data_IF_880443942420
#
_entry.id   IF_880443942420
#
_cell.length_a   1.000
_cell.length_b   1.000
_cell.length_c   1.000
_cell.angle_alpha   90.00
_cell.angle_beta   90.00
_cell.angle_gamma   90.00
#
_symmetry.space_group_name_H-M   'P 1'
#
loop_
_entity.id
_entity.type
_entity.pdbx_description
1 polymer ?
#
# COMPACT_ATOMS: atom_id res chain seq x y z
N UNK A 1 7.10 0.70 9.41
CA UNK A 1 7.59 0.57 9.08
C UNK A 1 8.78 -1.08 9.57
N UNK A 2 9.31 -1.96 8.60
CA UNK A 2 10.09 -2.87 8.79
C UNK A 2 10.85 -3.02 9.74
N UNK A 3 10.94 -3.82 10.69
CA UNK A 3 11.67 -4.09 12.29
C UNK A 3 13.47 -4.56 10.99
N UNK A 4 13.74 -4.93 10.27
CA UNK A 4 14.59 -5.19 9.53
C UNK A 4 15.05 -3.69 8.79
N UNK A 5 14.05 -3.24 8.33
CA UNK A 5 14.70 -2.13 7.55
C UNK A 5 15.55 -1.31 8.35
N UNK A 6 14.66 -0.87 10.09
CA UNK A 6 15.02 0.25 10.61
C UNK A 6 16.53 -0.48 11.65
N UNK A 7 16.61 -2.15 11.69
CA UNK A 7 18.22 -2.29 11.88
C UNK A 7 18.99 -1.65 10.25
N UNK A 8 19.04 -2.24 9.32
CA UNK A 8 19.51 -1.96 8.28
C UNK A 8 19.91 -0.12 8.54
N UNK A 9 18.98 0.47 8.82
CA UNK A 9 19.25 1.83 8.41
C UNK A 9 19.83 2.50 9.24
N UNK A 10 20.38 1.67 10.39
CA UNK A 10 20.95 2.20 11.26
C UNK A 10 22.48 1.52 11.38
N UNK A 11 22.94 0.94 10.10
CA UNK A 11 24.28 0.40 9.93
C UNK A 11 25.15 1.75 8.98
N UNK A 12 26.22 1.83 9.34
CA UNK A 12 27.14 2.41 8.89
C UNK A 12 27.10 2.70 7.07
N UNK A 13 27.06 4.05 7.17
CA UNK A 13 27.22 4.24 5.54
C UNK A 13 28.12 3.41 4.93
N UNK A 14 27.81 3.00 3.51
CA UNK A 14 28.74 1.79 3.02
C UNK A 14 27.72 0.32 3.52
N UNK A 15 28.02 -0.05 4.61
CA UNK A 15 27.78 -1.15 4.59
C UNK A 15 26.14 -1.65 4.90
N UNK A 16 25.83 -0.57 4.52
CA UNK A 16 24.35 -1.10 4.08
C UNK A 16 23.83 -2.01 2.68
N UNK A 17 24.53 -1.02 1.79
CA UNK A 17 24.99 -1.99 0.42
C UNK A 17 25.39 -3.59 0.44
N UNK A 18 26.28 -3.65 0.95
CA UNK A 18 27.30 -5.12 0.93
C UNK A 18 26.46 -5.76 2.19
N UNK A 19 25.75 -5.45 3.26
CA UNK A 19 24.24 -6.43 3.49
C UNK A 19 23.33 -6.59 3.04
N UNK A 20 22.80 -5.49 2.23
CA UNK A 20 21.67 -6.22 0.96
C UNK A 20 22.23 -7.29 0.21
N UNK A 21 23.02 -7.28 -0.45
CA UNK A 21 24.15 -8.20 -0.77
C UNK A 21 24.26 -9.85 -0.76
N UNK A 22 24.39 -9.55 1.11
CA UNK A 22 24.73 -10.82 1.76
C UNK A 22 23.43 -11.14 2.44
N UNK A 23 22.23 -10.36 2.37
CA UNK A 23 20.74 -11.59 2.68
C UNK A 23 20.71 -12.05 1.49
N UNK A 24 19.87 -13.44 2.55
CA UNK A 24 19.57 -13.99 1.71
C UNK A 24 18.16 -13.96 0.68
N UNK A 25 17.76 -14.49 -0.12
CA UNK A 25 16.25 -14.15 -0.88
C UNK A 25 15.22 -13.96 0.04
N UNK A 26 14.68 -14.98 0.79
CA UNK A 26 13.73 -14.59 1.78
C UNK A 26 13.78 -13.27 2.75
N UNK A 27 14.95 -13.17 3.32
CA UNK A 27 15.35 -11.57 4.31
C UNK A 27 15.56 -10.79 3.27
N UNK A 28 15.62 -10.56 2.35
CA UNK A 28 15.82 -9.05 1.32
C UNK A 28 14.15 -9.48 0.86
N UNK A 29 13.51 -10.25 0.49
CA UNK A 29 12.17 -10.18 0.51
C UNK A 29 11.39 -9.61 1.38
N UNK A 30 11.31 -10.49 2.42
CA UNK A 30 10.84 -9.83 3.85
C UNK A 30 11.07 -8.05 4.06
N UNK A 31 12.39 -8.09 4.23
CA UNK A 31 13.08 -6.73 4.14
C UNK A 31 12.10 -5.46 3.18
N UNK A 32 12.04 -5.38 2.16
CA UNK A 32 11.53 -5.19 0.57
C UNK A 32 10.11 -5.02 0.52
N UNK A 33 9.85 -6.00 0.70
CA UNK A 33 8.31 -6.62 -0.04
C UNK A 33 7.64 -6.60 1.89
N UNK A 34 5.98 -7.10 1.68
CA UNK A 34 5.00 -6.96 2.60
C UNK A 34 4.15 -5.43 3.28
N UNK A 35 3.30 -5.42 4.14
CA UNK A 35 3.11 -4.42 4.88
C UNK A 35 3.49 -3.35 5.43
N UNK A 36 4.92 -3.19 5.45
CA UNK A 36 5.72 -1.98 6.14
C UNK A 36 6.43 -1.58 4.94
N UNK A 37 6.70 -0.26 5.23
CA UNK A 37 7.53 0.78 4.56
C UNK A 37 8.97 0.33 4.59
N UNK A 38 9.70 -0.30 3.63
CA UNK A 38 11.30 -0.09 3.78
C UNK A 38 11.47 1.19 4.55
N UNK A 39 13.06 0.53 4.80
CA UNK A 39 13.91 2.06 5.15
C UNK A 39 14.36 3.59 4.03
N UNK A 40 14.57 4.28 4.21
CA UNK A 40 14.88 5.15 3.54
C UNK A 40 16.60 5.46 2.83
N UNK A 41 17.35 4.15 2.89
CA UNK A 41 18.36 3.42 2.52
C UNK A 41 17.38 2.83 1.40
N UNK A 42 17.13 1.78 1.79
CA UNK A 42 16.38 1.03 0.22
C UNK A 42 15.25 1.81 -0.39
N UNK A 43 14.99 2.66 -0.23
CA UNK A 43 13.69 3.40 -0.73
C UNK A 43 14.57 4.05 -1.89
N UNK A 44 15.87 4.26 -1.62
CA UNK A 44 16.38 5.45 -2.27
C UNK A 44 17.48 4.42 -3.48
N UNK A 45 18.13 3.31 -2.84
CA UNK A 45 18.98 2.43 -3.40
C UNK A 45 18.69 1.59 -4.46
N UNK A 46 17.47 1.13 -3.90
CA UNK A 46 16.69 -0.06 -4.85
C UNK A 46 16.11 -0.13 -6.27
N UNK A 47 15.06 1.05 -6.34
CA UNK A 47 15.51 1.27 -7.53
C UNK A 47 16.58 1.83 -8.39
N UNK A 48 17.37 1.99 -8.30
CA UNK A 48 18.71 2.28 -8.89
C UNK A 48 19.49 1.42 -9.21
N UNK A 49 19.82 0.56 -7.84
CA UNK A 49 20.86 -0.25 -7.83
C UNK A 49 20.37 -1.90 -7.37
N UNK A 50 19.12 -1.46 -6.96
CA UNK A 50 18.97 -3.34 -6.60
C UNK A 50 18.91 -4.01 -8.08
N UNK A 51 18.70 -5.86 -7.96
CA UNK A 51 18.49 -5.93 -8.49
C UNK A 51 17.25 -6.21 -9.09
N UNK A 52 16.68 -6.80 -10.19
CA UNK A 52 15.43 -7.36 -10.90
C UNK A 52 14.26 -7.71 -9.84
N UNK A 53 14.93 -8.73 -9.01
CA UNK A 53 13.87 -9.79 -7.78
C UNK A 53 13.92 -8.16 -6.68
N UNK A 54 14.76 -7.85 -6.44
CA UNK A 54 14.56 -6.51 -5.33
C UNK A 54 14.15 -5.51 -5.50
N UNK A 55 13.58 -5.02 -6.94
CA UNK A 55 12.74 -3.91 -7.50
C UNK A 55 11.13 -5.01 -7.39
N UNK A 56 11.23 -6.11 -7.73
CA UNK A 56 10.10 -6.75 -7.68
C UNK A 56 9.56 -6.54 -6.66
N UNK A 57 10.34 -7.29 -5.71
CA UNK A 57 9.73 -7.41 -3.72
C UNK A 57 9.78 -6.27 -3.41
N UNK A 58 10.31 -5.11 -3.48
CA UNK A 58 9.61 -3.23 -3.40
C UNK A 58 8.50 -3.12 -4.15
N UNK A 59 8.29 -3.61 -5.42
CA UNK A 59 7.08 -3.21 -6.22
C UNK A 59 5.93 -3.96 -5.68
N UNK A 60 5.83 -4.98 -4.83
CA UNK A 60 4.57 -5.99 -4.15
C UNK A 60 4.17 -5.08 -2.73
N UNK A 61 5.39 -3.83 -2.12
CA UNK A 61 5.12 -3.70 -0.79
C UNK A 61 3.89 -2.28 -1.00
N UNK A 62 3.06 -2.66 0.41
CA UNK A 62 1.78 -2.17 0.15
C UNK A 62 1.55 -0.67 1.22
N UNK A 63 3.40 -0.27 1.27
CA UNK A 63 3.18 1.15 1.95
C UNK A 63 4.11 2.27 1.19
N UNK A 64 4.52 2.29 0.06
CA UNK A 64 5.31 2.91 -0.78
C UNK A 64 4.74 4.00 -1.11
N UNK A 65 5.16 5.19 -1.02
CA UNK A 65 5.33 6.41 -1.72
C UNK A 65 4.54 6.37 -3.16
N UNK A 66 3.85 7.28 -3.37
CA UNK A 66 3.42 7.26 -4.60
C UNK A 66 4.57 7.23 -5.77
N UNK A 67 5.60 8.00 -5.39
CA UNK A 67 6.69 8.63 -6.02
C UNK A 67 7.62 7.88 -6.42
N UNK A 68 7.63 6.48 -5.29
CA UNK A 68 8.77 5.29 -5.93
C UNK A 68 8.01 4.11 -6.49
N UNK A 69 6.38 4.34 -6.79
CA UNK A 69 6.40 2.87 -7.43
C UNK A 69 6.18 3.87 -8.72
N UNK A 70 6.40 5.40 -9.20
CA UNK A 70 6.90 5.89 -10.40
C UNK A 70 7.98 5.88 -10.93
N UNK A 71 8.91 6.01 -9.83
CA UNK A 71 10.41 5.42 -9.80
C UNK A 71 11.10 3.84 -10.59
N UNK A 72 9.72 2.99 -10.02
CA UNK A 72 9.72 1.39 -9.90
C UNK A 72 9.44 1.04 -11.55
N UNK A 73 8.34 1.49 -11.91
CA UNK A 73 7.50 1.89 -13.51
C UNK A 73 8.62 2.18 -14.05
N UNK A 74 9.16 3.31 -14.66
CA UNK A 74 10.21 3.80 -15.23
C UNK A 74 11.49 3.18 -15.40
N UNK A 75 11.55 1.34 -14.62
CA UNK A 75 13.28 1.06 -14.86
C UNK A 75 11.67 -0.28 -15.14
N UNK A 76 10.89 -0.49 -14.79
CA UNK A 76 10.55 -1.75 -15.00
C UNK A 76 11.09 -3.21 -15.80
N UNK A 77 11.38 -4.25 -15.44
CA UNK A 77 11.14 -5.34 -16.03
C UNK A 77 9.84 -6.03 -16.09
N UNK A 78 9.81 -7.00 -16.60
CA UNK A 78 8.48 -7.87 -16.85
C UNK A 78 8.03 -8.34 -15.01
N UNK A 79 9.14 -8.71 -14.00
CA UNK A 79 9.15 -8.77 -13.05
C UNK A 79 8.43 -7.62 -11.87
N UNK A 80 8.51 -6.90 -12.32
CA UNK A 80 8.71 -5.19 -11.39
C UNK A 80 6.96 -4.78 -12.36
N UNK A 81 6.96 -4.99 -13.58
CA UNK A 81 5.91 -4.54 -14.21
C UNK A 81 4.50 -5.18 -13.28
N UNK A 82 4.37 -6.44 -13.80
CA UNK A 82 3.65 -7.67 -12.75
C UNK A 82 3.37 -7.24 -11.35
N UNK A 83 4.61 -7.14 -10.70
CA UNK A 83 3.84 -6.48 -9.59
C UNK A 83 3.57 -5.38 -8.90
N UNK A 84 4.05 -4.84 -10.07
CA UNK A 84 3.10 -3.01 -9.93
C UNK A 84 1.74 -3.12 -10.69
N UNK A 85 1.25 -4.34 -11.17
CA UNK A 85 -0.13 -3.96 -11.98
C UNK A 85 -0.89 -5.17 -10.34
N UNK A 86 -0.33 -6.32 -10.00
CA UNK A 86 -0.90 -6.83 -9.05
C UNK A 86 -1.42 -6.09 -7.28
N UNK A 87 -0.33 -4.84 -7.47
CA UNK A 87 -0.26 -4.27 -6.11
C UNK A 87 -1.87 -3.01 -6.24
N UNK A 88 -2.40 -3.51 -5.28
CA UNK A 88 -3.71 -2.50 -5.01
C UNK A 88 -3.66 -1.12 -4.63
N UNK A 89 -2.34 -1.14 -3.91
CA UNK A 89 -2.22 -0.17 -3.30
C UNK A 89 -1.02 1.46 -4.45
N UNK A 90 -0.66 0.66 -5.03
CA UNK A 90 -0.33 1.60 -6.92
C UNK A 90 -0.93 2.19 -7.55
N UNK A 91 -0.66 3.50 -7.55
CA UNK A 91 -1.85 4.54 -7.88
C UNK A 91 -2.05 3.78 -9.38
N UNK A 92 -3.44 4.05 -9.66
CA UNK A 92 -3.72 3.61 -11.14
C UNK A 92 -2.49 3.85 -12.44
N UNK A 93 -1.82 5.24 -12.14
CA UNK A 93 -1.31 5.69 -13.21
C UNK A 93 -0.46 5.12 -13.18
N UNK A 94 0.63 4.48 -11.85
CA UNK A 94 1.35 3.04 -12.20
C UNK A 94 1.24 2.26 -12.54
N UNK A 95 -0.49 1.31 -12.27
CA UNK A 95 -0.70 0.15 -12.76
C UNK A 95 -1.22 0.19 -14.36
N UNK A 96 -1.59 1.68 -14.93
CA UNK A 96 -1.45 2.02 -16.26
C UNK A 96 -0.15 1.71 -16.93
N UNK A 97 0.92 2.23 -16.22
CA UNK A 97 2.23 2.20 -17.34
C UNK A 97 2.71 0.81 -16.99
N UNK A 98 2.60 0.32 -15.93
CA UNK A 98 2.68 -1.38 -15.91
C UNK A 98 2.04 -2.07 -16.70
N UNK A 99 0.90 -1.79 -16.81
CA UNK A 99 -0.21 -2.62 -18.02
C UNK A 99 0.44 -2.59 -19.36
N UNK A 100 0.70 -1.14 -19.73
CA UNK A 100 1.52 -0.65 -20.79
C UNK A 100 2.74 -1.72 -21.44
N UNK A 101 3.30 -1.37 -20.31
CA UNK A 101 5.08 -2.34 -20.04
C UNK A 101 4.58 -3.96 -20.29
N UNK A 102 3.58 -4.34 -19.90
CA UNK A 102 3.16 -5.74 -20.11
C UNK A 102 2.59 -5.90 -21.76
N UNK A 103 2.38 -5.12 -22.15
CA UNK A 103 1.61 -5.60 -23.09
C UNK A 103 2.63 -4.79 -24.72
N UNK A 104 3.54 -4.04 -24.70
CA UNK A 104 4.45 -3.75 -25.76
C UNK A 104 5.19 -4.45 -25.94
N UNK A 105 5.60 -5.90 -25.18
CA UNK A 105 7.12 -6.47 -25.16
C UNK A 105 6.47 -7.65 -26.34
N UNK A 106 5.60 -7.92 -27.00
CA UNK A 106 5.87 -8.41 -28.30
C UNK A 106 5.63 -9.95 -27.99
N UNK A 107 6.56 -10.57 -27.12
CA UNK A 107 6.67 -12.50 -26.29
C UNK A 107 5.46 -12.62 -26.09
N UNK A 108 4.35 -12.22 -25.92
CA UNK A 108 2.88 -12.95 -25.41
C UNK A 108 2.27 -12.71 -26.82
N UNK A 109 1.76 -13.68 -27.68
CA UNK A 109 0.83 -13.73 -28.55
C UNK A 109 -0.05 -13.29 -28.03
N UNK A 110 -0.95 -12.20 -29.16
CA UNK A 110 -2.28 -11.63 -29.31
C UNK A 110 -3.31 -11.86 -28.03
N UNK A 111 -3.10 -13.12 -27.72
CA UNK A 111 -3.91 -13.51 -26.03
C UNK A 111 -3.24 -12.67 -25.08
N UNK A 112 -4.35 -11.79 -24.71
CA UNK A 112 -4.00 -11.04 -23.29
C UNK A 112 -3.25 -12.11 -22.12
N UNK A 113 -2.28 -11.85 -21.61
CA UNK A 113 -1.41 -12.48 -20.81
C UNK A 113 -2.07 -14.07 -20.22
N UNK A 114 -2.01 -15.38 -20.68
CA UNK A 114 -3.09 -16.29 -20.22
C UNK A 114 -2.37 -16.34 -18.75
N UNK A 115 -3.15 -15.06 -18.01
CA UNK A 115 -3.00 -14.89 -16.52
C UNK A 115 -3.25 -13.48 -16.17
N UNK A 116 -2.77 -12.88 -16.98
CA UNK A 116 -3.27 -11.29 -16.65
C UNK A 116 -4.72 -10.95 -15.78
N UNK A 117 -5.49 -11.78 -17.15
CA UNK A 117 -7.08 -11.71 -16.65
C UNK A 117 -7.21 -12.50 -15.62
N UNK A 118 -6.77 -13.42 -15.29
CA UNK A 118 -7.19 -14.48 -14.87
C UNK A 118 -6.41 -14.32 -13.10
N UNK A 119 -5.67 -12.90 -12.91
CA UNK A 119 -5.14 -12.41 -11.97
C UNK A 119 -5.85 -10.97 -11.72
N UNK A 120 -6.44 -10.72 -13.37
CA UNK A 120 -6.99 -9.30 -12.52
C UNK A 120 -8.17 -9.63 -11.49
N UNK A 121 -8.62 -10.49 -11.11
CA UNK A 121 -9.79 -10.39 -10.07
C UNK A 121 -10.22 -9.73 -9.28
N UNK A 122 -9.25 -8.54 -9.29
CA UNK A 122 -10.06 -7.46 -8.61
C UNK A 122 -10.22 -6.77 -9.20
N UNK A 123 -11.95 -5.76 -8.98
CA UNK A 123 -12.45 -5.05 -10.08
C UNK A 123 -11.20 -3.64 -10.10
N UNK A 124 -10.31 -3.86 -9.36
CA UNK A 124 -10.07 -2.32 -9.93
C UNK A 124 -8.79 -2.51 -10.67
N UNK A 125 -8.05 -3.77 -10.91
CA UNK A 125 -7.37 -4.07 -12.13
C UNK A 125 -8.06 -3.96 -13.58
N UNK A 126 -9.21 -4.54 -13.33
CA UNK A 126 -10.53 -4.68 -14.53
C UNK A 126 -10.59 -3.06 -15.59
N UNK A 127 -10.76 -2.21 -13.89
CA UNK A 127 -10.53 -0.35 -14.09
C UNK A 127 -9.72 -0.28 -14.84
N UNK A 128 -8.38 -0.40 -14.70
CA UNK A 128 -7.07 -0.35 -15.57
C UNK A 128 -7.43 -0.39 -16.74
N UNK A 129 -7.82 -1.62 -16.98
CA UNK A 129 -7.54 -2.59 -18.42
C UNK A 129 -9.26 -1.72 -19.16
N UNK A 130 -10.01 -1.60 -18.70
CA UNK A 130 -10.96 -1.15 -19.51
C UNK A 130 -10.91 0.19 -20.35
N UNK A 131 -9.74 0.91 -19.96
CA UNK A 131 -9.34 2.76 -20.05
C UNK A 131 -8.68 2.18 -20.90
N UNK A 132 -8.08 1.20 -22.03
CA UNK A 132 -6.64 1.29 -22.77
C UNK A 132 -7.37 1.10 -24.10
N UNK A 133 -6.45 1.99 -24.56
CA UNK A 133 -6.89 2.29 -26.19
C UNK A 133 -7.01 0.70 -27.32
N UNK A 134 -5.94 -0.17 -26.80
CA UNK A 134 -6.27 -1.65 -26.94
C UNK A 134 -7.95 -2.32 -27.08
N UNK A 135 -8.29 -2.28 -28.09
CA UNK A 135 -9.55 -2.88 -28.32
C UNK A 135 -9.87 -4.21 -27.45
N UNK A 136 -8.98 -5.32 -28.34
CA UNK A 136 -9.31 -6.39 -27.99
C UNK A 136 -8.87 -6.70 -26.14
N UNK A 137 -7.83 -5.73 -25.82
CA UNK A 137 -7.54 -5.99 -24.35
C UNK A 137 -8.92 -5.18 -23.56
N UNK A 138 -9.66 -4.45 -23.70
CA UNK A 138 -10.87 -4.30 -23.22
C UNK A 138 -11.85 -4.80 -23.58
N UNK A 139 -11.94 -5.67 -24.31
CA UNK A 139 -13.36 -6.32 -24.46
C UNK A 139 -13.15 -7.67 -23.47
N UNK A 140 -11.56 -8.32 -23.70
CA UNK A 140 -11.20 -9.36 -22.73
C UNK A 140 -11.28 -9.20 -21.42
N UNK A 141 -11.09 -7.80 -20.66
CA UNK A 141 -11.19 -7.71 -19.48
C UNK A 141 -12.88 -7.02 -19.38
N UNK A 142 -13.60 -6.77 -19.89
CA UNK A 142 -14.94 -6.85 -19.94
C UNK A 142 -15.60 -8.14 -19.25
N UNK A 143 -15.25 -9.44 -20.37
CA UNK A 143 -15.85 -10.68 -20.16
C UNK A 143 -15.45 -11.42 -18.62
N UNK A 144 -14.55 -10.41 -17.52
CA UNK A 144 -14.19 -10.80 -16.01
C UNK A 144 -14.93 -9.80 -15.44
N UNK A 145 -15.81 -9.14 -15.61
CA UNK A 145 -16.53 -8.33 -15.04
C UNK A 145 -17.81 -9.42 -15.02
N UNK A 146 -18.13 -9.56 -13.28
CA UNK A 146 -18.97 -10.49 -13.11
C UNK A 146 -19.84 -9.30 -12.04
N UNK A 147 -20.72 -8.75 -12.43
CA UNK A 147 -21.94 -7.95 -11.75
C UNK A 147 -22.11 -8.33 -10.78
N UNK A 148 -22.51 -10.10 -10.38
CA UNK A 148 -22.81 -10.43 -9.04
C UNK A 148 -21.69 -10.46 -8.01
N UNK A 149 -20.77 -10.27 -7.95
CA UNK A 149 -19.48 -10.12 -7.24
C UNK A 149 -19.10 -9.27 -6.64
N UNK A 150 -19.55 -8.00 -8.02
CA UNK A 150 -19.31 -6.44 -7.59
C UNK A 150 -20.75 -5.61 -8.39
N UNK A 151 -21.58 -5.33 -7.59
CA UNK A 151 -22.76 -4.76 -8.04
C UNK A 151 -23.04 -3.67 -8.67
N UNK A 152 -21.67 -3.02 -7.52
CA UNK A 152 -21.95 -1.31 -7.19
C UNK A 152 -20.83 -0.65 -8.08
N UNK A 153 -19.86 -1.55 -8.50
CA UNK A 153 -18.30 -1.42 -9.20
C UNK A 153 -18.51 -1.69 -10.83
N UNK A 154 -19.18 -2.90 -11.12
CA UNK A 154 -19.27 -3.60 -12.44
C UNK A 154 -20.08 -2.64 -13.14
N UNK A 155 -21.27 -1.78 -13.05
CA UNK A 155 -22.29 -1.46 -13.69
C UNK A 155 -20.77 -0.26 -14.09
N UNK A 156 -20.43 0.76 -14.19
CA UNK A 156 -19.47 1.80 -14.34
C UNK A 156 -18.26 1.68 -15.11
N UNK A 157 -17.75 0.34 -14.51
CA UNK A 157 -16.91 -0.19 -15.69
C UNK A 157 -17.09 -1.07 -17.12
N UNK A 158 -18.07 -1.98 -16.73
CA UNK A 158 -18.89 -1.95 -18.14
C UNK A 158 -19.18 -0.68 -19.52
N UNK A 159 -19.80 0.13 -18.84
CA UNK A 159 -20.33 1.33 -19.69
C UNK A 159 -18.86 2.35 -19.87
N UNK A 160 -17.70 2.18 -19.21
CA UNK A 160 -16.66 2.59 -19.60
C UNK A 160 -16.11 1.38 -20.69
N UNK A 161 -15.89 0.35 -20.86
CA UNK A 161 -15.02 -0.70 -21.66
C UNK A 161 -15.61 -0.31 -22.81
N UNK A 162 -17.71 -0.18 -22.74
CA UNK A 162 -18.60 -0.01 -23.76
C UNK A 162 -18.05 1.38 -24.68
N UNK A 163 -17.41 2.60 -23.85
CA UNK A 163 -17.20 3.98 -24.34
C UNK A 163 -15.77 3.48 -24.81
N UNK A 164 -14.65 2.69 -24.32
CA UNK A 164 -13.43 2.61 -25.03
C UNK A 164 -13.35 1.75 -25.75
N UNK A 165 -14.16 0.66 -26.21
CA UNK A 165 -14.56 -0.38 -27.63
C UNK A 165 -15.14 0.51 -28.61
N UNK A 166 -15.87 1.67 -28.27
CA UNK A 166 -16.53 2.41 -28.97
C UNK A 166 -16.04 3.62 -29.94
N UNK A 167 -14.47 4.26 -29.30
CA UNK A 167 -13.82 4.74 -29.77
C UNK A 167 -12.59 4.07 -30.34
N UNK A 168 -12.41 2.91 -30.33
CA UNK A 168 -11.17 2.32 -31.04
C UNK A 168 -11.68 1.19 -31.91
N UNK A 169 -12.81 0.80 -31.84
CA UNK A 169 -13.17 -0.34 -32.58
C UNK A 169 -14.61 -0.39 -32.72
N UNK A 170 -15.31 0.78 -32.66
CA UNK A 170 -16.63 0.96 -33.01
C UNK A 170 -17.50 0.31 -32.59
N UNK A 171 -18.90 0.35 -32.69
CA UNK A 171 -20.61 -0.05 -31.77
C UNK A 171 -20.18 -1.92 -31.91
N UNK A 172 -19.71 -2.37 -32.92
CA UNK A 172 -19.68 -3.71 -33.44
C UNK A 172 -18.98 -4.49 -32.11
N UNK A 173 -18.04 -3.80 -32.02
CA UNK A 173 -17.00 -4.38 -31.26
C UNK A 173 -17.91 -4.50 -29.30
N UNK A 174 -18.20 -3.38 -29.45
CA UNK A 174 -19.23 -3.18 -28.18
C UNK A 174 -20.41 -3.89 -27.85
N UNK A 175 -21.11 -4.34 -29.27
CA UNK A 175 -22.31 -5.26 -28.84
C UNK A 175 -21.43 -6.59 -28.55
N UNK A 176 -20.15 -6.99 -29.43
CA UNK A 176 -19.86 -8.37 -29.17
C UNK A 176 -19.03 -8.63 -27.86
N UNK A 177 -18.72 -7.28 -26.98
CA UNK A 177 -17.94 -7.49 -26.07
C UNK A 177 -19.07 -7.67 -24.80
N UNK A 178 -20.66 -7.30 -24.56
CA UNK A 178 -21.26 -7.37 -23.63
C UNK A 178 -22.35 -8.30 -23.99
N UNK A 179 -22.30 -9.28 -25.27
CA UNK A 179 -22.75 -10.59 -25.27
C UNK A 179 -22.17 -11.67 -24.24
N UNK A 180 -20.70 -10.95 -23.70
CA UNK A 180 -20.25 -11.99 -23.16
C UNK A 180 -20.05 -11.39 -21.45
N UNK A 181 -20.85 -10.40 -20.88
CA UNK A 181 -21.13 -9.51 -20.00
C UNK A 181 -22.43 -10.55 -19.01
N UNK A 182 -21.97 -10.85 -18.36
CA UNK A 182 -23.43 -11.33 -17.41
C UNK A 182 -24.61 -9.85 -17.13
N UNK A 183 -26.40 -10.49 -17.48
CA UNK A 183 -27.11 -8.84 -17.05
C UNK A 183 -26.44 -8.83 -15.41
N UNK A 184 -26.78 -7.46 -15.77
CA UNK A 184 -26.92 -6.82 -14.08
C UNK A 184 -28.22 -6.69 -13.79
N UNK A 185 -27.83 -7.55 -12.47
CA UNK A 185 -28.97 -7.72 -11.48
C UNK A 185 -29.63 -6.78 -10.46
N UNK A 186 -30.60 -6.40 -9.68
CA UNK A 186 -31.58 -5.69 -8.71
C UNK A 186 -31.31 -4.34 -9.38
N UNK A 187 -32.09 -3.43 -8.76
CA UNK A 187 -31.79 -2.11 -8.94
C UNK A 187 -30.76 -0.79 -9.22
N UNK A 188 -30.37 -0.49 -9.86
CA UNK A 188 -29.33 0.25 -10.87
C UNK A 188 -29.87 1.50 -10.81
N UNK A 189 -28.80 2.66 -10.49
CA UNK A 189 -28.79 4.13 -10.50
C UNK A 189 -29.55 4.12 -11.78
N UNK A 190 -30.76 5.10 -11.94
CA UNK A 190 -30.95 5.15 -13.33
C UNK A 190 -29.73 6.02 -14.27
N UNK A 191 -28.72 6.27 -13.92
CA UNK A 191 -27.83 6.82 -14.71
C UNK A 191 -27.03 5.47 -15.50
N UNK A 192 -27.01 4.54 -14.86
CA UNK A 192 -26.69 2.96 -15.45
C UNK A 192 -27.39 2.52 -16.52
N UNK A 193 -28.96 2.66 -15.94
CA UNK A 193 -29.55 1.92 -16.76
C UNK A 193 -29.67 2.86 -18.22
N UNK A 194 -29.61 4.09 -18.00
CA UNK A 194 -29.58 4.95 -18.94
C UNK A 194 -28.11 4.76 -19.99
N UNK A 195 -27.35 4.53 -19.76
CA UNK A 195 -25.90 4.29 -20.23
C UNK A 195 -25.86 2.94 -20.93
N UNK A 196 -26.88 2.02 -20.29
CA UNK A 196 -27.01 0.42 -20.90
C UNK A 196 -28.41 0.53 -21.72
N UNK A 197 -28.82 1.54 -21.96
CA UNK A 197 -29.99 1.41 -22.60
C UNK A 197 -28.83 2.28 -24.49
N UNK A 198 -28.31 2.96 -24.33
CA UNK A 198 -27.26 3.85 -24.96
C UNK A 198 -25.81 3.20 -25.17
N UNK A 199 -25.41 1.85 -25.32
CA UNK A 199 -24.08 1.25 -25.31
C UNK A 199 -23.53 1.84 -26.57
N UNK A 200 -23.84 2.23 -27.39
CA UNK A 200 -23.37 2.50 -28.74
C UNK A 200 -23.25 3.85 -28.68
N UNK A 201 -23.87 5.21 -27.96
CA UNK A 201 -23.89 6.17 -28.24
C UNK A 201 -22.78 6.94 -27.05
N UNK A 202 -21.37 7.47 -27.53
CA UNK A 202 -20.88 8.18 -26.87
C UNK A 202 -21.22 9.07 -26.07
N UNK A 203 -21.65 9.87 -26.70
CA UNK A 203 -22.76 10.91 -25.78
C UNK A 203 -22.97 11.01 -24.56
N UNK A 204 -24.24 9.79 -24.74
CA UNK A 204 -24.40 9.17 -23.64
C UNK A 204 -23.47 8.68 -22.54
N UNK A 205 -22.51 7.78 -23.08
CA UNK A 205 -22.12 7.17 -22.07
C UNK A 205 -20.76 8.30 -21.60
N UNK A 206 -20.38 9.42 -22.39
CA UNK A 206 -19.52 10.53 -21.65
C UNK A 206 -20.44 11.01 -20.57
N UNK A 207 -21.28 11.39 -20.43
CA UNK A 207 -21.96 12.15 -20.09
C UNK A 207 -22.88 11.43 -18.51
N UNK A 208 -23.22 9.97 -18.97
CA UNK A 208 -23.63 9.11 -17.55
C UNK A 208 -22.17 8.47 -16.45
N UNK A 209 -20.89 8.76 -17.46
CA UNK A 209 -19.43 8.49 -17.02
C UNK A 209 -19.26 9.46 -16.18
N UNK A 210 -19.37 10.72 -16.03
CA UNK A 210 -19.05 12.15 -15.74
C UNK A 210 -19.71 12.18 -14.42
N UNK A 211 -21.25 11.99 -14.70
CA UNK A 211 -22.30 11.67 -13.57
C UNK A 211 -21.78 10.99 -12.47
N UNK A 212 -21.61 9.34 -12.61
CA UNK A 212 -20.75 8.09 -12.07
C UNK A 212 -19.97 8.69 -11.55
N UNK A 213 -18.60 9.22 -12.38
CA UNK A 213 -17.51 8.86 -11.90
C UNK A 213 -16.80 10.55 -11.32
N UNK A 214 -17.64 11.35 -10.73
CA UNK A 214 -18.03 12.77 -10.05
C UNK A 214 -17.71 12.28 -8.74
N UNK A 215 -16.76 13.51 -8.23
CA UNK A 215 -16.03 13.46 -7.33
C UNK A 215 -17.33 13.52 -5.84
N UNK A 216 -18.61 14.29 -6.02
CA UNK A 216 -19.86 14.16 -5.29
C UNK A 216 -19.88 12.56 -5.12
N UNK A 217 -20.75 11.94 -6.11
CA UNK A 217 -20.07 10.40 -5.92
C UNK A 217 -19.63 9.91 -5.41
N UNK A 218 -18.31 10.12 -5.51
CA UNK A 218 -17.22 9.36 -4.08
C UNK A 218 -17.42 9.82 -2.74
N UNK A 219 -17.87 11.03 -2.77
CA UNK A 219 -18.42 11.54 -1.08
C UNK A 219 -19.05 10.75 -0.65
N UNK A 220 -20.38 10.35 -1.38
CA UNK A 220 -21.55 10.06 -1.25
C UNK A 220 -21.11 8.26 -0.59
N UNK A 221 -20.19 7.77 -1.70
CA UNK A 221 -19.94 6.44 -1.69
C UNK A 221 -19.07 6.33 -0.34
N UNK A 222 -17.92 7.06 0.01
CA UNK A 222 -17.51 7.00 1.12
C UNK A 222 -18.33 7.04 2.71
N UNK A 223 -19.35 7.99 2.57
CA UNK A 223 -20.49 8.23 3.70
C UNK A 223 -21.38 6.95 3.80
N UNK A 224 -21.71 6.08 2.90
CA UNK A 224 -22.02 4.49 3.05
C UNK A 224 -21.56 3.36 3.83
N UNK A 225 -20.40 3.85 3.83
CA UNK A 225 -19.95 3.00 5.23
C UNK A 225 -19.40 1.74 4.60
N UNK A 226 -19.02 1.75 3.00
CA UNK A 226 -18.38 0.42 2.55
C UNK A 226 -17.27 -0.24 3.31
N UNK A 227 -17.21 -1.57 3.43
CA UNK A 227 -15.76 -1.85 3.24
C UNK A 227 -14.74 -1.07 2.71
N UNK A 228 -13.48 -1.04 3.43
CA UNK A 228 -11.91 -0.46 2.67
C UNK A 228 -11.99 -1.04 1.48
N UNK A 229 -12.27 -1.95 1.21
CA UNK A 229 -12.13 -2.89 -0.38
C UNK A 229 -13.13 -2.45 -1.90
N UNK A 230 -14.55 -2.32 -1.17
CA UNK A 230 -15.38 -1.36 -2.05
C UNK A 230 -14.73 0.32 -2.42
N UNK A 231 -14.23 1.09 -0.72
CA UNK A 231 -13.58 2.05 -1.67
C UNK A 231 -12.62 2.51 -2.58
N UNK A 232 -11.74 1.52 -2.25
CA UNK A 232 -10.39 1.26 -3.37
C UNK A 232 -10.89 0.96 -4.55
N UNK A 233 -11.99 0.59 -4.75
CA UNK A 233 -12.53 -0.26 -6.27
C UNK A 233 -13.21 1.07 -6.68
N UNK A 234 -13.90 2.06 -6.03
CA UNK A 234 -14.31 3.11 -6.46
C UNK A 234 -13.07 4.21 -6.42
N UNK A 235 -12.12 4.41 -6.19
CA UNK A 235 -11.11 5.14 -6.46
C UNK A 235 -10.13 4.75 -7.64
N UNK A 236 -10.36 3.15 -7.37
CA UNK A 236 -9.40 2.55 -8.91
C UNK A 236 -10.52 2.50 -9.97
N UNK A 237 -11.48 2.82 -10.31
CA UNK A 237 -12.17 3.12 -11.19
C UNK A 237 -11.97 4.31 -12.18
N UNK A 238 -11.59 4.48 -13.44
CA UNK A 238 -11.20 5.67 -13.88
C UNK A 238 -12.40 6.38 -13.83
N UNK A 239 -11.46 7.56 -13.77
CA UNK A 239 -12.44 9.06 -12.95
C UNK A 239 -11.31 10.26 -14.00
N UNK A 240 -12.26 10.92 -13.75
CA UNK A 240 -11.71 12.59 -13.86
C UNK A 240 -11.17 13.30 -12.71
N UNK A 241 -10.21 13.80 -12.74
CA UNK A 241 -9.26 14.29 -11.23
C UNK A 241 -10.59 14.71 -10.27
N UNK A 242 -9.72 14.33 -9.29
CA UNK A 242 -10.24 14.68 -7.23
C UNK A 242 -10.66 16.41 -7.68
N UNK A 243 -12.06 16.64 -7.49
CA UNK A 243 -12.18 18.13 -7.07
C UNK A 243 -11.86 17.68 -5.53
N UNK A 244 -10.21 18.27 -4.93
CA UNK A 244 -10.31 18.14 -3.83
C UNK A 244 -10.21 19.21 -2.77
N UNK A 245 -11.16 20.63 -3.63
CA UNK A 245 -12.06 21.30 -2.58
C UNK A 245 -13.38 20.68 -2.23
N UNK A 246 -13.85 20.43 -3.14
CA UNK A 246 -15.03 19.27 -2.68
C UNK A 246 -14.63 18.41 -1.27
N UNK A 247 -13.47 17.68 -1.36
CA UNK A 247 -13.94 16.93 -0.92
C UNK A 247 -13.63 17.15 0.58
N UNK A 248 -12.36 18.45 0.78
CA UNK A 248 -11.82 19.00 1.82
C UNK A 248 -13.45 19.74 2.57
N UNK A 249 -14.32 20.63 1.68
CA UNK A 249 -15.46 21.08 1.98
C UNK A 249 -16.33 19.76 2.83
N UNK A 250 -16.63 18.59 2.13
CA UNK A 250 -17.51 17.81 2.50
C UNK A 250 -16.91 16.81 3.96
N UNK A 251 -15.25 16.51 4.28
CA UNK A 251 -14.66 16.26 5.37
C UNK A 251 -14.77 17.08 6.38
N UNK A 252 -15.02 18.52 6.06
CA UNK A 252 -15.28 19.27 7.18
C UNK A 252 -16.39 19.94 7.44
N UNK A 253 -17.57 19.19 7.06
CA UNK A 253 -18.95 19.46 7.22
C UNK A 253 -19.54 18.29 8.22
N UNK A 254 -18.84 17.28 7.75
CA UNK A 254 -18.70 15.44 8.09
C UNK A 254 -17.58 14.93 7.89
N UNK A 255 -16.79 14.53 9.31
CA UNK A 255 -15.77 13.85 8.35
C UNK A 255 -15.47 12.18 8.13
N UNK A 256 -15.34 12.15 7.11
CA UNK A 256 -15.14 11.02 6.31
C UNK A 256 -14.70 10.02 7.40
N UNK A 257 -15.19 8.44 6.91
CA UNK A 257 -14.60 7.67 7.93
C UNK A 257 -13.18 7.79 7.58
N UNK A 258 -12.07 6.50 8.50
CA UNK A 258 -10.96 6.33 8.43
C UNK A 258 -10.59 5.82 6.94
N UNK A 259 -11.47 4.38 6.48
CA UNK A 259 -11.22 4.19 4.99
C UNK A 259 -11.36 4.53 4.20
N UNK A 260 -11.75 5.87 4.33
CA UNK A 260 -12.16 6.60 2.85
C UNK A 260 -10.66 7.69 3.27
N UNK A 261 -10.65 8.08 4.60
CA UNK A 261 -9.05 8.98 4.22
C UNK A 261 -8.19 8.37 4.15
N UNK A 262 -8.16 6.82 4.57
CA UNK A 262 -6.68 6.42 4.01
C UNK A 262 -6.62 5.70 2.28
N UNK A 263 -7.99 5.62 2.04
CA UNK A 263 -7.89 5.46 0.58
C UNK A 263 -7.94 6.44 -0.29
N UNK A 264 -8.19 7.77 0.00
CA UNK A 264 -7.86 9.49 -0.53
C UNK A 264 -6.67 9.79 0.03
N UNK A 265 -6.11 9.13 1.07
CA UNK A 265 -4.69 9.73 1.14
C UNK A 265 -3.49 9.03 0.21
N UNK A 266 -3.99 8.24 -0.70
CA UNK A 266 -2.79 7.15 -1.47
C UNK A 266 -3.34 7.72 -3.07
N UNK A 267 -4.02 8.86 -3.38
CA UNK A 267 -4.11 9.66 -4.63
C UNK A 267 -2.79 10.81 -4.85
N UNK A 268 -2.81 10.89 -6.01
CA UNK A 268 -2.03 12.17 -6.04
C UNK A 268 -2.41 13.33 -5.74
N UNK A 269 -1.91 14.05 -5.36
CA UNK A 269 -2.27 15.67 -4.66
C UNK A 269 -2.92 15.92 -3.42
N UNK A 270 -3.24 14.79 -2.90
CA UNK A 270 -3.77 14.54 -1.97
C UNK A 270 -3.64 15.36 -1.00
N UNK A 271 -4.45 16.48 0.04
CA UNK A 271 -4.28 17.44 0.82
C UNK A 271 -3.43 16.87 2.01
N UNK A 272 -2.67 17.78 2.68
CA UNK A 272 -2.29 16.96 3.77
C UNK A 272 -3.33 16.87 4.83
N UNK A 273 -4.09 17.78 4.57
CA UNK A 273 -5.51 17.61 5.80
C UNK A 273 -5.91 16.08 5.85
N UNK A 274 -6.01 15.82 4.99
CA UNK A 274 -6.56 14.22 5.07
C UNK A 274 -5.66 13.47 4.62
N UNK A 275 -4.66 13.14 4.56
CA UNK A 275 -3.29 12.55 5.35
C UNK A 275 -3.32 12.08 6.74
N UNK A 276 -3.72 13.38 7.11
CA UNK A 276 -3.32 13.71 8.67
C UNK A 276 -4.29 12.82 9.41
N UNK A 277 -5.59 13.05 8.90
CA UNK A 277 -6.92 12.52 9.16
C UNK A 277 -6.96 10.87 8.85
N UNK A 278 -6.06 10.38 7.95
CA UNK A 278 -5.51 9.08 7.24
C UNK A 278 -4.68 7.88 8.52
N UNK A 279 -3.99 9.30 9.37
CA UNK A 279 -2.30 8.68 9.81
C UNK A 279 -3.35 8.82 11.43
N UNK A 280 -4.57 9.25 11.72
CA UNK A 280 -5.14 9.20 13.28
C UNK A 280 -5.60 8.28 13.52
N UNK A 281 -5.17 7.13 14.36
CA UNK A 281 -5.90 6.11 15.06
C UNK A 281 -6.63 6.28 15.74
N UNK A 282 -8.25 5.50 15.43
CA UNK A 282 -9.49 6.02 15.63
C UNK A 282 -9.27 4.90 16.77
N UNK A 283 -8.15 4.13 17.18
CA UNK A 283 -8.51 3.65 18.78
C UNK A 283 -7.66 4.51 19.58
N UNK A 284 -6.93 5.67 19.73
CA UNK A 284 -6.45 6.39 20.23
C UNK A 284 -7.73 7.62 19.92
N UNK A 285 -9.50 7.48 20.56
CA UNK A 285 -9.71 8.38 21.26
C UNK A 285 -9.35 8.09 22.94
N UNK A 286 -8.72 8.94 23.58
CA UNK A 286 -7.99 8.52 24.66
C UNK A 286 -9.37 8.14 25.56
N UNK A 287 -9.15 6.90 25.49
CA UNK A 287 -9.90 5.62 26.45
C UNK A 287 -10.32 6.30 27.94
N UNK A 288 -9.50 7.27 28.26
CA UNK A 288 -9.56 7.43 29.39
C UNK A 288 -9.22 8.57 29.63
N UNK A 289 -10.38 9.66 30.34
CA UNK A 289 -10.22 10.50 30.79
C UNK A 289 -10.29 9.83 32.57
N UNK A 290 -10.24 9.03 32.25
CA UNK A 290 -10.08 7.75 34.13
C UNK A 290 -8.62 7.75 34.11
N UNK A 291 -7.38 7.97 33.23
CA UNK A 291 -5.96 7.72 33.35
C UNK A 291 -5.25 8.84 33.78
N UNK A 292 -5.83 9.47 35.49
CA UNK A 292 -5.19 10.30 36.11
C UNK A 292 -4.04 9.50 36.80
N UNK A 293 -3.61 8.21 36.21
CA UNK A 293 -2.38 8.20 37.00
C UNK A 293 -0.89 8.34 36.95
N UNK A 294 -0.28 8.24 38.22
CA UNK A 294 1.16 8.87 37.98
C UNK A 294 1.95 8.54 37.42
N UNK A 295 2.15 9.14 35.93
CA UNK A 295 3.50 9.02 34.78
C UNK A 295 4.22 7.96 35.13
N UNK A 296 4.73 8.08 36.52
CA UNK A 296 5.91 7.33 36.63
C UNK A 296 5.86 5.87 37.18
N UNK A 297 4.22 5.72 38.19
CA UNK A 297 3.97 4.48 38.35
C UNK A 297 3.22 3.66 36.88
N UNK A 298 2.75 4.40 35.63
CA UNK A 298 2.39 3.89 34.26
C UNK A 298 3.56 3.56 33.86
N UNK A 299 4.58 4.82 33.73
CA UNK A 299 5.72 3.83 33.21
C UNK A 299 6.67 2.84 33.95
N UNK A 300 6.58 2.71 35.05
CA UNK A 300 7.46 1.53 35.79
C UNK A 300 6.15 0.29 35.07
N UNK A 301 4.83 0.22 35.09
CA UNK A 301 4.00 -0.65 34.77
C UNK A 301 4.20 -0.91 33.67
N UNK A 302 4.56 -0.18 32.31
CA UNK A 302 4.84 -0.44 31.25
C UNK A 302 6.10 -1.23 30.84
N UNK A 303 7.36 -0.62 31.22
CA UNK A 303 8.44 -1.18 31.49
C UNK A 303 8.39 -2.87 32.20
N UNK A 304 7.32 -3.35 32.75
CA UNK A 304 7.82 -4.66 33.26
C UNK A 304 6.60 -5.18 31.66
N UNK A 305 5.96 -4.87 31.07
CA UNK A 305 5.09 -5.45 30.45
C UNK A 305 5.64 -5.44 29.44
N UNK A 306 6.66 -4.45 28.58
CA UNK A 306 7.48 -4.82 27.33
C UNK A 306 8.58 -5.97 27.29
N UNK A 307 8.97 -6.83 28.49
CA UNK A 307 9.37 -8.25 28.55
C UNK A 307 8.32 -9.56 28.09
N UNK A 308 7.05 -8.73 27.58
CA UNK A 308 6.61 -10.19 27.41
C UNK A 308 5.79 -9.43 25.65
N UNK A 309 6.22 -8.49 25.21
CA UNK A 309 5.39 -8.33 24.12
C UNK A 309 5.14 -9.49 22.94
N UNK A 310 4.21 -9.42 23.01
CA UNK A 310 4.12 -10.53 21.29
C UNK A 310 4.37 -9.68 20.47
N UNK A 311 4.64 -10.68 19.37
CA UNK A 311 5.24 -10.37 18.04
C UNK A 311 3.70 -8.81 17.07
N UNK A 312 2.79 -8.89 17.86
CA UNK A 312 2.04 -7.58 17.45
C UNK A 312 1.59 -6.96 18.40
N UNK A 313 2.53 -6.10 19.29
CA UNK A 313 2.56 -5.55 20.16
C UNK A 313 1.28 -4.48 20.34
N UNK A 314 0.63 -4.74 21.63
CA UNK A 314 -0.18 -3.93 21.59
C UNK A 314 -0.44 -2.24 21.52
N UNK A 315 -1.68 -1.63 20.93
CA UNK A 315 -1.43 -0.52 20.64
C UNK A 315 -1.46 0.35 21.77
N UNK A 316 -1.59 0.11 23.03
CA UNK A 316 -1.07 0.82 24.32
C UNK A 316 0.50 1.20 23.95
N UNK A 317 1.41 0.54 23.73
CA UNK A 317 2.75 1.15 23.89
C UNK A 317 3.11 1.77 22.58
N UNK A 318 2.43 1.71 21.69
CA UNK A 318 2.83 2.85 20.41
C UNK A 318 2.36 4.46 21.31
N UNK A 319 0.73 4.02 21.88
CA UNK A 319 0.10 5.59 22.52
C UNK A 319 1.40 5.88 23.37
N UNK A 320 1.99 4.96 24.32
CA UNK A 320 3.08 5.22 25.42
C UNK A 320 3.98 6.07 25.06
N UNK A 321 4.99 5.21 24.15
CA UNK A 321 6.12 5.84 23.01
C UNK A 321 5.36 7.63 22.67
N UNK A 322 4.22 7.64 21.50
CA UNK A 322 4.17 8.67 21.15
C UNK A 322 3.49 10.41 22.50
N UNK A 323 3.36 9.55 23.46
CA UNK A 323 2.96 10.25 24.73
C UNK A 323 4.02 10.55 25.50
N UNK A 324 5.20 9.94 25.37
CA UNK A 324 6.40 10.26 25.70
C UNK A 324 6.86 9.55 27.08
N UNK A 325 5.63 8.96 27.64
CA UNK A 325 5.58 7.93 28.95
C UNK A 325 6.91 7.33 28.90
N UNK A 326 6.95 6.17 27.04
CA UNK A 326 7.91 5.32 26.71
C UNK A 326 9.15 6.31 26.02
N UNK A 327 10.38 6.09 26.27
CA UNK A 327 11.22 6.42 25.65
C UNK A 327 11.93 5.68 24.51
N UNK A 328 12.40 5.86 23.12
CA UNK A 328 13.01 4.85 22.71
C UNK A 328 14.34 3.81 23.56
N UNK A 329 14.83 4.55 23.73
CA UNK A 329 15.73 3.74 24.95
C UNK A 329 15.20 3.02 25.51
N UNK A 330 14.28 3.10 26.14
CA UNK A 330 13.35 2.41 27.35
C UNK A 330 12.70 1.13 26.29
N UNK A 331 12.17 1.37 25.18
CA UNK A 331 11.65 0.41 24.41
C UNK A 331 12.97 -1.12 23.76
N UNK A 332 13.81 0.07 23.27
CA UNK A 332 14.32 -1.20 22.65
C UNK A 332 15.75 -1.86 24.16
N UNK A 333 15.61 -0.87 25.12
CA UNK A 333 16.63 -1.75 26.30
C UNK A 333 15.60 -3.23 26.80
N UNK A 334 14.17 -2.43 26.87
CA UNK A 334 13.50 -4.01 27.37
C UNK A 334 12.24 -5.00 26.95
N UNK A 335 11.80 -4.14 25.55
CA UNK A 335 11.01 -5.01 25.08
C UNK A 335 11.34 -6.43 24.12
N UNK A 336 11.01 -7.17 24.54
CA UNK A 336 11.30 -8.92 24.01
C UNK A 336 9.68 -9.52 23.28
N UNK A 337 9.57 -9.81 22.46
CA UNK A 337 10.96 -10.30 21.38
C UNK A 337 11.81 -9.20 20.92
N UNK A 338 12.81 -8.71 20.43
CA UNK A 338 13.81 -8.24 19.99
C UNK A 338 12.38 -7.50 18.34
N UNK A 339 12.22 -8.22 17.64
CA UNK A 339 11.46 -8.03 16.48
C UNK A 339 10.33 -7.38 16.90
N UNK A 340 9.13 -7.82 18.30
CA UNK A 340 8.43 -6.56 18.54
C UNK A 340 8.66 -5.25 18.91
N UNK A 341 9.65 -5.11 19.94
CA UNK A 341 10.61 -3.38 20.04
C UNK A 341 10.91 -2.48 19.11
N UNK A 342 11.36 -3.65 17.88
CA UNK A 342 11.13 -2.74 16.61
C UNK A 342 10.03 -1.94 15.85
N UNK A 343 8.96 -3.39 16.32
CA UNK A 343 7.39 -2.55 15.88
C UNK A 343 6.57 -1.93 16.77
N UNK A 344 7.00 -1.47 17.75
CA UNK A 344 6.17 -0.15 18.59
C UNK A 344 6.81 0.88 18.07
N UNK A 345 7.91 1.05 17.02
CA UNK A 345 8.58 1.89 16.03
C UNK A 345 7.29 1.93 15.07
N UNK A 346 6.59 1.11 14.27
CA UNK A 346 5.94 1.28 13.10
C UNK A 346 5.28 2.03 13.36
N UNK A 347 4.98 3.33 12.43
CA UNK A 347 4.48 4.24 11.87
C UNK A 347 4.43 5.20 12.89
N UNK A 348 5.46 5.62 13.59
CA UNK A 348 6.14 6.58 14.54
C UNK A 348 5.65 7.43 13.68
N UNK A 349 5.63 9.00 14.27
CA UNK A 349 5.92 10.33 13.68
C UNK A 349 7.48 10.47 12.90
N UNK A 350 7.41 10.84 11.89
CA UNK A 350 8.85 10.95 11.03
C UNK A 350 9.26 12.08 11.86
N UNK A 351 8.92 12.86 12.33
CA UNK A 351 9.84 13.57 13.84
C UNK A 351 10.30 12.92 14.57
N UNK A 352 10.04 12.40 15.03
CA UNK A 352 10.36 11.15 16.32
C UNK A 352 11.52 9.84 15.37
N UNK A 353 11.23 9.97 14.36
CA UNK A 353 12.71 8.82 13.83
C UNK A 353 13.75 8.49 13.97
N UNK A 354 14.13 10.50 13.75
CA UNK A 354 15.65 10.70 14.26
C UNK A 354 16.09 10.18 15.37
N UNK A 355 15.25 9.88 16.60
CA UNK A 355 15.46 9.48 18.07
C UNK A 355 15.60 8.42 17.89
N UNK A 356 14.80 7.49 17.28
CA UNK A 356 14.96 5.81 17.16
C UNK A 356 16.00 5.59 16.36
N UNK A 357 16.44 6.38 15.72
CA UNK A 357 17.73 5.83 14.68
C UNK A 357 18.81 6.28 15.62
N UNK A 358 18.81 7.00 16.26
CA UNK A 358 19.99 7.52 17.07
C UNK A 358 20.14 6.70 17.73
N UNK A 359 19.21 6.34 19.22
CA UNK A 359 18.99 5.03 19.84
C UNK A 359 19.62 3.99 19.08
N UNK A 360 19.00 3.19 18.42
CA UNK A 360 19.59 2.06 17.77
C UNK A 360 20.91 2.31 17.05
N UNK A 361 21.37 2.93 15.89
CA UNK A 361 22.87 3.43 15.99
C UNK A 361 23.97 3.89 16.80
N UNK A 362 23.64 3.94 18.12
CA UNK A 362 24.67 3.81 19.79
C UNK A 362 24.82 2.52 19.85
N UNK A 363 23.29 1.44 19.95
CA UNK A 363 23.80 0.21 20.30
C UNK A 363 24.36 -0.72 19.34
N UNK A 364 24.03 -0.49 17.94
CA UNK A 364 24.66 -1.28 16.90
C UNK A 364 26.10 -0.55 16.59
N UNK A 365 26.67 0.82 16.95
CA UNK A 365 27.70 0.89 16.87
C UNK A 365 28.62 0.13 18.11
N UNK A 366 28.15 0.34 19.33
CA UNK A 366 28.73 -0.49 20.06
C UNK A 366 28.90 -1.99 20.28
N UNK A 367 28.34 -2.91 19.31
CA UNK A 367 28.31 -4.50 19.26
C UNK A 367 28.35 -4.96 18.37
N UNK A 368 27.98 -4.25 17.16
CA UNK A 368 28.57 -4.79 15.72
C UNK A 368 29.62 -3.87 15.25
N UNK A 369 29.77 -2.86 15.86
CA UNK A 369 30.41 -1.65 14.61
C UNK A 369 30.18 -1.73 13.00
N UNK A 370 31.50 -2.48 12.21
CA UNK A 370 31.33 -2.42 10.97
C UNK A 370 31.37 -3.98 10.93
N UNK A 371 31.12 -4.94 11.45
CA UNK A 371 31.74 -6.14 10.91
C UNK A 371 30.46 -6.64 9.88
N UNK A 372 30.57 -7.31 9.22
CA UNK A 372 29.58 -7.23 7.75
C UNK A 372 28.83 -8.58 8.48
N UNK A 373 29.84 -9.72 9.12
CA UNK A 373 29.21 -10.88 9.24
C UNK A 373 28.36 -11.03 10.68
N UNK A 374 28.76 -10.14 11.47
CA UNK A 374 27.98 -9.95 13.09
C UNK A 374 26.78 -9.42 12.95
N UNK A 375 26.70 -8.33 11.56
CA UNK A 375 25.42 -7.61 11.22
C UNK A 375 24.50 -8.39 10.75
N UNK A 376 25.14 -9.87 9.97
CA UNK A 376 24.30 -10.44 8.58
C UNK A 376 23.62 -11.55 9.97
N UNK A 377 24.35 -12.04 11.23
CA UNK A 377 23.89 -13.12 11.75
C UNK A 377 22.76 -12.16 12.86
N UNK A 378 22.77 -11.17 13.56
CA UNK A 378 21.95 -9.70 14.00
C UNK A 378 21.09 -10.33 13.07
N UNK A 379 20.83 -9.70 11.59
CA UNK A 379 19.61 -9.65 10.75
C UNK A 379 18.60 -11.08 10.68
N UNK A 380 19.61 -12.06 10.61
CA UNK A 380 19.21 -13.46 10.31
C UNK A 380 18.31 -14.37 11.79
N UNK A 381 18.48 -13.74 12.60
CA UNK A 381 18.24 -14.16 14.19
C UNK A 381 17.06 -13.30 14.61
N UNK A 382 17.01 -11.72 14.19
CA UNK A 382 15.75 -11.07 14.54
C UNK A 382 14.39 -11.44 14.27
N UNK A 383 13.65 -12.20 13.95
CA UNK A 383 12.64 -13.03 13.83
C UNK A 383 11.94 -14.05 14.93
N UNK A 384 12.99 -14.50 14.95
CA UNK A 384 13.38 -15.80 16.26
C UNK A 384 13.75 -15.54 17.70
N UNK A 385 14.57 -14.23 17.39
CA UNK A 385 14.87 -13.98 18.73
C UNK A 385 14.18 -13.62 19.84
N UNK A 386 14.20 -14.24 21.08
CA UNK A 386 13.24 -14.11 22.38
C UNK A 386 13.59 -13.38 22.93
N UNK A 387 14.89 -12.66 23.02
CA UNK A 387 15.44 -11.71 24.25
C UNK A 387 15.70 -10.64 23.35
N UNK A 388 15.97 -9.47 23.89
CA UNK A 388 15.99 -7.89 23.37
C UNK A 388 16.70 -7.46 22.48
N UNK A 389 16.54 -5.98 22.17
CA UNK A 389 17.71 -5.77 21.02
C UNK A 389 19.01 -6.17 21.27
N UNK A 390 19.63 -5.41 22.73
CA UNK A 390 21.43 -5.26 23.20
C UNK A 390 21.06 -6.98 23.36
N UNK A 391 20.62 -7.38 24.07
CA UNK A 391 20.97 -9.44 23.36
C UNK A 391 20.92 -9.94 22.11
N UNK A 392 20.32 -9.43 21.69
CA UNK A 392 20.78 -9.64 20.19
C UNK A 392 22.09 -9.16 19.52
N UNK A 393 22.04 -8.27 19.93
CA UNK A 393 23.04 -7.59 19.18
C UNK A 393 24.74 -8.19 19.94
N UNK A 394 24.17 -8.37 21.36
CA UNK A 394 25.52 -8.98 21.82
C UNK A 394 25.72 -10.70 21.32
N UNK A 395 24.89 -11.00 21.44
CA UNK A 395 24.84 -12.47 20.46
C UNK A 395 25.29 -12.29 19.29
N UNK A 396 25.15 -11.80 17.92
CA UNK A 396 25.58 -11.79 16.93
C UNK A 396 27.14 -11.54 16.65
N UNK A 397 27.56 -10.71 17.98
CA UNK A 397 28.85 -10.33 17.91
C UNK A 397 29.60 -11.57 18.31
N UNK A 398 29.24 -12.16 19.24
CA UNK A 398 30.01 -13.31 20.04
C UNK A 398 29.61 -14.38 19.18
N UNK A 399 28.81 -14.74 18.07
CA UNK A 399 29.13 -15.88 17.16
C UNK A 399 30.56 -15.39 16.20
N UNK A 400 30.65 -14.14 15.97
CA UNK A 400 31.85 -13.69 14.90
C UNK A 400 32.85 -13.78 15.09
N UNK A 401 33.19 -13.27 16.47
CA UNK A 401 34.29 -12.95 17.14
C UNK A 401 35.48 -14.54 17.60
#
# INVERSE_FOLDING_TARGET
>A
MNPYALLVDSAPAGLQTALLERLDHSSRRFLLGGMLAPGAFLLAHVPEHGSSADRAALAGNLELAPETYLRLAEKADHAVARRLFDNLNASREVRVLAAEFLCRDELLPRRVPDGLLERAVVAGQIGVLVGYEDAALVAAAMAYIDPADNPLGAPPLILRGCLGLLRAAGPDAVANALAGVPPLRGKQPDAVSEGMAAPTDESVLTDVLGRLGGTPHLVDGFRSGGASRKLQLMLAAPRGPLDWALVLREHAREPLNLNATSALAKEVGCPERIREAAAWPTSVRPRTAQSRLNPRAERKRLLYALAQLTPRPDPEFRAAYHHGVLSAPDILAHAAPAAAALVVFERTDPRRYPAVRSALASLTARSLGTDIEAWTVALSLLREFAGTVPELLASAASITA
#
